data_IF_933868187705
#
_entry.id   IF_933868187705
#
_cell.length_a   1.000
_cell.length_b   1.000
_cell.length_c   1.000
_cell.angle_alpha   90.00
_cell.angle_beta   90.00
_cell.angle_gamma   90.00
#
_symmetry.space_group_name_H-M   'P 1'
#
loop_
_entity.id
_entity.type
_entity.pdbx_description
1 polymer ?
#
# COMPACT_ATOMS: atom_id res chain seq x y z
N UNK A 1 7.77 -14.47 21.92
CA UNK A 1 9.08 -13.36 21.99
C UNK A 1 8.60 -12.20 22.51
N UNK A 2 9.13 -11.47 24.18
CA UNK A 2 8.36 -10.47 24.52
C UNK A 2 8.83 -9.25 23.53
N UNK A 3 8.48 -7.96 23.42
CA UNK A 3 8.61 -7.02 22.53
C UNK A 3 9.10 -5.94 23.24
N UNK A 4 10.85 -5.33 23.65
CA UNK A 4 11.14 -4.71 24.34
C UNK A 4 10.36 -3.25 24.53
N UNK A 5 9.65 -2.65 25.33
CA UNK A 5 8.80 -1.35 25.78
C UNK A 5 9.69 0.27 24.87
N UNK A 6 11.36 0.20 24.76
CA UNK A 6 11.96 0.74 24.26
C UNK A 6 11.54 0.77 22.81
N UNK A 7 11.51 -0.35 22.31
CA UNK A 7 11.19 -0.29 20.63
C UNK A 7 9.81 0.74 20.11
N UNK A 8 9.03 0.95 21.04
CA UNK A 8 7.65 1.66 20.67
C UNK A 8 8.37 3.06 21.19
N UNK A 9 9.14 3.48 22.12
CA UNK A 9 9.59 4.60 22.43
C UNK A 9 10.21 5.19 21.24
N UNK A 10 11.35 4.26 20.76
CA UNK A 10 12.61 4.83 19.77
C UNK A 10 11.90 4.71 18.09
N UNK A 11 10.08 3.97 18.07
CA UNK A 11 9.53 4.37 16.79
C UNK A 11 9.12 5.87 17.03
N UNK A 12 8.49 5.73 18.10
CA UNK A 12 7.65 7.35 18.13
C UNK A 12 8.73 8.33 18.14
N UNK A 13 10.19 8.39 18.39
CA UNK A 13 10.85 9.49 18.55
C UNK A 13 11.22 9.75 16.88
N UNK A 14 12.19 8.39 16.61
CA UNK A 14 12.97 8.43 15.46
C UNK A 14 11.71 7.88 13.84
N UNK A 15 10.88 7.25 14.36
CA UNK A 15 9.91 7.15 12.84
C UNK A 15 10.18 5.74 12.67
N UNK A 16 11.17 5.57 12.96
CA UNK A 16 11.32 3.88 12.87
C UNK A 16 12.25 2.66 13.76
N UNK A 17 12.04 1.53 13.92
CA UNK A 17 12.58 0.79 14.66
C UNK A 17 12.93 -0.37 14.06
N UNK A 18 14.15 -0.92 14.14
CA UNK A 18 14.62 -2.35 14.11
C UNK A 18 14.90 -3.35 14.74
N UNK A 19 14.05 -4.65 14.44
CA UNK A 19 13.73 -5.72 15.61
C UNK A 19 14.18 -6.68 14.53
N UNK A 20 15.39 -7.49 15.15
CA UNK A 20 16.49 -8.48 14.52
C UNK A 20 15.72 -9.90 14.99
N UNK A 21 16.10 -10.89 13.99
CA UNK A 21 15.50 -12.22 14.22
C UNK A 21 14.15 -12.78 14.43
N UNK A 22 13.22 -12.16 13.62
CA UNK A 22 11.76 -11.91 14.13
C UNK A 22 11.08 -13.04 13.14
N UNK A 23 11.29 -13.14 12.18
CA UNK A 23 11.15 -14.33 11.39
C UNK A 23 12.19 -15.55 11.27
N UNK A 24 11.46 -16.64 11.03
CA UNK A 24 12.09 -17.89 10.99
C UNK A 24 13.21 -18.06 9.91
N UNK A 25 14.12 -18.41 9.80
CA UNK A 25 14.80 -19.12 8.45
C UNK A 25 13.64 -19.26 7.07
N UNK A 26 13.16 -20.43 7.46
CA UNK A 26 11.91 -20.75 6.81
C UNK A 26 11.46 -20.10 5.93
N UNK A 27 10.26 -19.16 7.31
CA UNK A 27 9.67 -17.99 6.46
C UNK A 27 10.52 -16.88 5.30
N UNK A 28 11.62 -16.82 6.00
CA UNK A 28 12.55 -15.75 4.99
C UNK A 28 13.11 -16.35 3.52
N UNK A 29 12.67 -17.45 3.54
CA UNK A 29 13.30 -18.57 2.31
C UNK A 29 11.55 -18.43 1.46
N UNK A 30 10.75 -18.92 1.97
CA UNK A 30 9.46 -19.11 1.23
C UNK A 30 9.27 -16.97 0.69
N UNK A 31 9.20 -15.78 1.49
CA UNK A 31 9.37 -14.50 1.20
C UNK A 31 9.86 -14.55 -0.40
N UNK A 32 11.79 -14.46 0.14
CA UNK A 32 12.46 -14.50 -0.83
C UNK A 32 11.97 -15.10 -2.03
N UNK A 33 11.76 -16.20 -2.20
CA UNK A 33 11.36 -17.45 -3.35
C UNK A 33 10.52 -17.08 -3.97
N UNK A 34 9.15 -16.65 -3.35
CA UNK A 34 8.18 -16.20 -3.91
C UNK A 34 8.12 -14.11 -4.31
N UNK A 35 8.79 -13.30 -3.42
CA UNK A 35 9.12 -12.33 -4.24
C UNK A 35 9.80 -12.37 -5.01
N UNK A 36 10.38 -13.07 -5.51
CA UNK A 36 11.62 -12.92 -6.66
C UNK A 36 10.68 -13.42 -7.58
N UNK A 37 10.05 -14.99 -7.85
CA UNK A 37 9.31 -15.12 -8.60
C UNK A 37 8.37 -14.61 -9.08
N UNK A 38 7.54 -13.46 -8.08
CA UNK A 38 6.47 -12.44 -8.50
C UNK A 38 7.07 -11.29 -9.13
N UNK A 39 8.80 -11.20 -8.85
CA UNK A 39 8.91 -10.06 -9.62
C UNK A 39 9.15 -10.17 -10.98
N UNK A 40 9.94 -11.15 -11.28
CA UNK A 40 10.77 -11.45 -12.20
C UNK A 40 9.73 -12.08 -13.32
N UNK A 41 8.49 -12.93 -13.06
CA UNK A 41 6.99 -12.49 -13.84
C UNK A 41 7.05 -11.27 -13.98
N UNK A 42 6.83 -10.53 -13.78
CA UNK A 42 6.53 -9.07 -14.02
C UNK A 42 7.96 -8.00 -14.68
N UNK A 43 8.63 -8.89 -15.45
CA UNK A 43 10.04 -8.53 -16.02
C UNK A 43 9.01 -7.59 -17.42
N UNK A 44 8.45 -8.35 -17.83
CA UNK A 44 8.10 -7.16 -19.35
C UNK A 44 7.22 -6.30 -19.16
N UNK A 45 6.53 -6.30 -18.01
CA UNK A 45 5.82 -5.39 -17.60
C UNK A 45 6.64 -3.72 -17.07
N UNK A 46 8.22 -4.23 -16.81
CA UNK A 46 9.70 -3.43 -16.77
C UNK A 46 10.34 -3.15 -18.09
N UNK A 47 10.11 -3.64 -19.18
CA UNK A 47 11.04 -3.26 -20.46
C UNK A 47 11.39 -2.20 -20.26
N UNK A 48 10.63 -1.12 -20.16
CA UNK A 48 10.28 0.22 -20.22
C UNK A 48 11.20 1.54 -19.60
N UNK A 49 11.75 0.86 -18.28
CA UNK A 49 12.47 0.88 -17.18
C UNK A 49 14.34 1.20 -17.59
N UNK A 50 14.45 2.36 -17.52
CA UNK A 50 16.17 2.47 -17.83
C UNK A 50 16.41 1.23 -16.89
N UNK A 51 17.41 -0.05 -17.85
CA UNK A 51 18.46 -0.72 -17.01
C UNK A 51 19.70 -0.38 -17.63
N UNK A 52 21.20 -0.80 -17.29
CA UNK A 52 22.27 -0.43 -17.64
C UNK A 52 22.67 -0.86 -19.34
N UNK A 53 21.75 -1.62 -19.90
CA UNK A 53 21.64 -2.30 -21.26
C UNK A 53 21.06 -0.87 -22.26
N UNK A 54 19.40 -0.25 -21.72
CA UNK A 54 19.01 0.83 -21.98
C UNK A 54 19.56 1.72 -22.10
N UNK A 55 20.17 2.00 -21.17
CA UNK A 55 20.91 3.51 -21.07
C UNK A 55 22.08 3.60 -21.55
N UNK A 56 22.55 2.42 -21.52
CA UNK A 56 24.08 2.20 -22.95
C UNK A 56 23.53 2.30 -24.21
N UNK A 57 22.22 1.94 -24.58
CA UNK A 57 21.76 2.00 -26.02
C UNK A 57 20.86 3.05 -26.61
N UNK A 58 20.42 4.13 -25.27
CA UNK A 58 19.17 4.45 -25.62
C UNK A 58 19.44 6.00 -26.58
N UNK A 59 19.09 6.23 -27.74
CA UNK A 59 18.68 7.09 -28.43
C UNK A 59 17.63 7.80 -27.50
N UNK A 60 16.95 8.90 -26.99
CA UNK A 60 15.82 9.24 -26.47
C UNK A 60 14.21 8.97 -27.42
N UNK A 61 13.79 7.96 -26.68
CA UNK A 61 11.87 8.15 -27.41
C UNK A 61 11.37 9.04 -26.72
N UNK A 62 10.97 9.85 -27.02
CA UNK A 62 9.91 10.79 -26.80
C UNK A 62 8.56 10.49 -27.26
N UNK A 63 8.55 9.88 -25.65
CA UNK A 63 6.65 9.87 -25.78
C UNK A 63 6.28 11.30 -24.80
N UNK A 64 5.22 11.74 -25.98
CA UNK A 64 4.90 13.38 -25.69
C UNK A 64 4.00 13.09 -24.17
N UNK A 65 4.42 13.85 -22.91
CA UNK A 65 3.62 13.74 -21.48
C UNK A 65 2.24 14.22 -22.23
N UNK A 66 1.93 14.75 -23.25
CA UNK A 66 0.11 15.56 -22.74
C UNK A 66 -0.28 14.68 -23.84
N UNK A 67 -0.20 13.65 -24.67
CA UNK A 67 -0.86 12.87 -25.37
C UNK A 67 -0.83 11.70 -24.26
N UNK A 68 -0.11 11.27 -23.18
CA UNK A 68 -0.53 10.33 -21.99
C UNK A 68 -1.58 10.90 -21.19
N UNK A 69 -1.30 12.24 -20.88
CA UNK A 69 -2.31 12.88 -19.92
C UNK A 69 -4.15 12.88 -20.48
N UNK A 70 -3.83 13.48 -21.86
CA UNK A 70 -4.80 13.80 -22.35
C UNK A 70 -6.02 11.52 -22.88
N UNK A 71 -4.88 10.44 -22.71
CA UNK A 71 -5.61 9.67 -23.13
C UNK A 71 -6.54 8.72 -21.43
N UNK A 72 -5.43 9.15 -20.51
CA UNK A 72 -5.89 9.28 -19.18
C UNK A 72 -6.85 10.03 -18.39
N UNK A 73 -7.46 11.01 -19.11
CA UNK A 73 -8.27 12.16 -19.00
C UNK A 73 -9.59 11.49 -19.59
N UNK A 74 -9.18 10.84 -20.78
CA UNK A 74 -10.42 10.37 -21.94
C UNK A 74 -11.31 9.48 -21.36
N UNK A 75 -9.66 8.14 -20.85
CA UNK A 75 -10.39 6.97 -20.13
C UNK A 75 -11.16 6.97 -18.82
N UNK A 76 -11.03 8.38 -17.93
CA UNK A 76 -11.72 8.36 -16.72
C UNK A 76 -12.73 9.14 -17.38
N UNK A 77 -13.23 10.15 -18.35
CA UNK A 77 -14.63 10.20 -18.32
C UNK A 77 -15.28 9.92 -18.55
N UNK A 78 -15.29 8.56 -19.92
CA UNK A 78 -15.99 7.63 -20.68
C UNK A 78 -16.00 6.64 -19.51
N UNK A 79 -15.56 6.14 -18.44
CA UNK A 79 -16.08 5.67 -17.10
C UNK A 79 -16.97 6.46 -16.25
N UNK A 80 -17.08 7.80 -15.88
CA UNK A 80 -17.79 8.31 -15.00
C UNK A 80 -18.70 8.67 -16.22
N UNK A 81 -19.17 8.94 -17.19
CA UNK A 81 -19.87 8.90 -18.11
C UNK A 81 -20.77 7.39 -17.85
N UNK A 82 -20.28 5.84 -18.19
CA UNK A 82 -21.11 4.84 -18.08
C UNK A 82 -21.78 4.73 -16.87
N UNK A 83 -20.60 4.91 -15.52
CA UNK A 83 -21.06 5.01 -14.20
C UNK A 83 -22.26 6.08 -13.77
N UNK A 84 -22.19 7.04 -14.67
CA UNK A 84 -23.61 8.22 -14.36
C UNK A 84 -24.79 7.63 -15.27
N UNK A 85 -24.79 7.09 -16.50
CA UNK A 85 -25.83 6.55 -16.65
C UNK A 85 -26.26 5.09 -15.93
N UNK A 86 -25.49 4.28 -15.39
CA UNK A 86 -25.42 2.90 -14.54
C UNK A 86 -26.50 3.52 -13.84
N UNK A 87 -25.97 4.66 -12.80
CA UNK A 87 -26.65 5.41 -11.56
C UNK A 87 -28.14 6.13 -11.78
N UNK A 88 -28.18 6.55 -12.99
CA UNK A 88 -29.24 7.04 -13.77
C UNK A 88 -30.59 5.64 -14.08
N UNK A 89 -29.88 4.99 -14.36
CA UNK A 89 -30.78 3.80 -15.13
C UNK A 89 -31.44 3.15 -13.44
N UNK A 90 -30.55 2.86 -12.58
CA UNK A 90 -30.61 2.49 -10.80
C UNK A 90 -31.68 3.38 -10.31
N UNK A 91 -31.65 4.84 -10.64
CA UNK A 91 -32.57 5.83 -9.90
C UNK A 91 -34.30 5.52 -10.39
N UNK A 92 -33.74 5.06 -12.13
CA UNK A 92 -35.05 4.65 -12.48
C UNK A 92 -35.83 4.07 -12.63
N UNK A 93 -35.16 2.51 -11.74
CA UNK A 93 -35.37 1.16 -11.08
C UNK A 93 -36.07 1.14 -10.00
N UNK A 94 -35.32 2.17 -9.44
CA UNK A 94 -35.86 2.09 -7.38
C UNK A 94 -36.77 2.95 -7.64
N UNK A 95 -37.34 4.46 -8.21
CA UNK A 95 -37.97 4.64 -8.46
C UNK A 95 -39.78 4.19 -9.02
N UNK A 96 -39.57 2.62 -10.26
CA UNK A 96 -40.73 2.30 -10.54
C UNK A 96 -40.55 1.58 -9.63
N UNK A 97 -40.17 0.51 -8.69
CA UNK A 97 -40.54 -0.06 -7.73
C UNK A 97 -41.01 0.99 -6.37
N UNK A 98 -40.60 1.72 -6.38
CA UNK A 98 -41.55 2.95 -5.35
C UNK A 98 -42.84 3.36 -5.50
N UNK A 99 -42.96 3.53 -6.97
CA UNK A 99 -44.22 4.14 -7.10
C UNK A 99 -45.01 2.84 -7.76
N UNK A 100 -44.73 1.60 -7.89
CA UNK A 100 -45.43 0.43 -8.41
C UNK A 100 -46.24 0.05 -6.77
N UNK A 101 -45.22 0.21 -5.43
CA UNK A 101 -45.72 0.25 -4.39
C UNK A 101 -47.24 1.07 -3.66
N UNK A 102 -46.42 2.46 -3.82
CA UNK A 102 -47.21 3.39 -3.66
C UNK A 102 -48.56 3.99 -4.45
N UNK A 103 -49.12 3.18 -5.52
CA UNK A 103 -49.99 2.89 -6.49
C UNK A 103 -50.77 4.49 -6.69
N UNK A 104 -50.08 5.36 -6.77
CA UNK A 104 -50.41 7.02 -6.67
C UNK A 104 -50.47 7.47 -5.47
N UNK A 105 -50.59 7.09 -4.25
CA UNK A 105 -50.11 7.68 -2.74
C UNK A 105 -48.72 8.38 -2.43
N UNK A 106 -49.03 9.81 -2.06
CA UNK A 106 -48.22 10.08 -1.19
C UNK A 106 -47.23 9.38 -0.13
N UNK A 107 -45.93 8.88 -0.08
CA UNK A 107 -45.35 8.93 0.66
C UNK A 107 -45.70 9.31 2.15
N UNK A 108 -46.05 10.56 2.55
CA UNK A 108 -46.48 11.70 3.63
C UNK A 108 -47.67 10.51 4.08
N UNK A 109 -48.45 9.97 3.38
CA UNK A 109 -50.06 9.09 3.56
C UNK A 109 -49.62 7.19 4.25
N UNK A 110 -48.27 7.04 4.19
CA UNK A 110 -48.12 5.95 4.69
C UNK A 110 -47.98 5.85 6.25
N UNK A 111 -48.26 4.29 7.01
CA UNK A 111 -48.38 4.21 8.02
C UNK A 111 -46.82 3.79 8.01
N UNK A 112 -46.25 3.66 9.48
CA UNK A 112 -45.10 3.32 9.97
C UNK A 112 -44.61 1.65 9.30
N UNK A 113 -45.43 0.79 9.39
CA UNK A 113 -45.29 -0.21 8.70
C UNK A 113 -45.27 -0.57 7.75
N UNK A 114 -46.02 0.01 6.72
CA UNK A 114 -46.10 0.92 4.98
C UNK A 114 -44.33 0.83 5.16
N UNK A 115 -44.26 2.14 6.09
CA UNK A 115 -43.04 3.16 5.37
C UNK A 115 -41.83 1.85 5.58
N UNK A 116 -41.77 0.71 6.45
CA UNK A 116 -40.90 -0.07 6.87
C UNK A 116 -40.65 -1.34 5.66
N UNK A 117 -41.83 -1.55 4.89
CA UNK A 117 -42.26 -2.61 4.58
C UNK A 117 -41.52 -2.06 2.74
N UNK A 118 -42.09 -0.33 2.63
CA UNK A 118 -41.31 0.29 1.29
C UNK A 118 -39.86 0.51 1.23
N UNK A 119 -38.87 0.58 2.22
CA UNK A 119 -37.53 0.61 2.83
C UNK A 119 -37.02 -1.01 2.36
N UNK A 120 -37.71 -2.30 3.51
CA UNK A 120 -37.24 -3.08 2.65
C UNK A 120 -37.17 -3.67 1.38
N UNK A 121 -38.13 -3.33 0.66
CA UNK A 121 -38.52 -3.50 -0.57
C UNK A 121 -37.44 -2.94 -2.10
N UNK A 122 -37.32 -1.29 -1.43
CA UNK A 122 -36.24 -0.46 -2.21
C UNK A 122 -35.00 -1.16 -1.50
N UNK A 123 -34.54 -1.54 -0.55
CA UNK A 123 -33.35 -1.76 -0.17
C UNK A 123 -33.11 -3.74 -0.80
N UNK A 124 -34.36 -4.59 -0.96
CA UNK A 124 -34.15 -5.56 -1.61
C UNK A 124 -34.10 -5.84 -3.14
N UNK A 125 -34.76 -4.77 -4.14
CA UNK A 125 -34.44 -4.19 -5.26
C UNK A 125 -33.23 -3.08 -5.79
N UNK A 126 -32.96 -2.88 -4.66
CA UNK A 126 -30.99 -2.16 -4.91
C UNK A 126 -29.96 -3.61 -4.33
N UNK A 127 -30.38 -4.47 -3.33
CA UNK A 127 -29.79 -5.86 -3.82
C UNK A 127 -29.50 -6.71 -4.80
N UNK A 128 -30.59 -6.89 -5.64
CA UNK A 128 -30.69 -7.50 -6.78
C UNK A 128 -29.73 -6.96 -7.96
N UNK A 129 -29.62 -5.71 -7.54
CA UNK A 129 -28.95 -5.33 -8.89
C UNK A 129 -27.43 -5.01 -8.37
N UNK A 130 -27.30 -4.48 -6.85
CA UNK A 130 -25.37 -4.87 -6.22
C UNK A 130 -25.68 -6.51 -6.39
N UNK A 131 -24.78 -6.58 -7.24
CA UNK A 131 -24.70 -8.41 -7.99
C UNK A 131 -24.30 -8.50 -6.13
N UNK A 132 -25.25 -9.81 -6.05
CA UNK A 132 -25.37 -10.89 -5.18
C UNK A 132 -23.94 -10.55 -4.04
N UNK A 133 -24.38 -9.76 -2.92
CA UNK A 133 -23.66 -8.98 -1.97
C UNK A 133 -22.05 -9.72 -1.67
N UNK A 134 -21.64 -8.61 -2.54
CA UNK A 134 -20.35 -8.23 -2.67
C UNK A 134 -19.51 -9.75 -2.78
N UNK A 135 -19.35 -11.03 -2.62
CA UNK A 135 -18.39 -11.81 -2.52
C UNK A 135 -17.26 -11.70 -3.60
N UNK A 136 -16.88 -10.61 -4.12
CA UNK A 136 -16.00 -10.28 -5.42
C UNK A 136 -14.94 -10.22 -4.01
N UNK A 137 -14.42 -11.64 -4.64
CA UNK A 137 -12.84 -12.59 -4.48
C UNK A 137 -11.87 -11.56 -4.99
N UNK A 138 -10.74 -12.17 -4.61
CA UNK A 138 -9.91 -12.21 -5.94
C UNK A 138 -9.39 -12.78 -6.95
N UNK A 139 -10.40 -14.06 -7.02
CA UNK A 139 -10.97 -14.93 -8.23
C UNK A 139 -11.72 -14.49 -9.10
N UNK A 140 -12.85 -13.75 -8.19
CA UNK A 140 -14.40 -13.78 -9.42
C UNK A 140 -14.67 -12.21 -9.82
N UNK A 141 -13.90 -11.16 -9.05
CA UNK A 141 -13.57 -9.70 -9.20
C UNK A 141 -13.29 -9.40 -10.78
N UNK A 142 -13.82 -9.04 -11.59
CA UNK A 142 -13.80 -8.66 -12.97
C UNK A 142 -12.32 -7.52 -12.89
N UNK A 143 -12.43 -6.73 -12.06
CA UNK A 143 -12.00 -5.90 -12.28
C UNK A 143 -10.48 -5.98 -11.50
N UNK A 144 -10.70 -7.03 -10.00
CA UNK A 144 -9.31 -7.03 -9.46
C UNK A 144 -8.51 -8.53 -10.29
N UNK A 145 -9.64 -9.30 -11.34
CA UNK A 145 -8.57 -10.32 -11.92
C UNK A 145 -7.75 -9.16 -13.10
N UNK A 146 -8.49 -8.05 -13.74
CA UNK A 146 -8.32 -7.18 -14.97
C UNK A 146 -6.47 -6.64 -14.10
N UNK A 147 -6.96 -5.99 -12.90
CA UNK A 147 -5.80 -5.62 -12.50
C UNK A 147 -4.51 -6.73 -11.59
N UNK A 148 -4.80 -7.67 -11.38
CA UNK A 148 -3.84 -9.08 -11.28
C UNK A 148 -3.74 -9.31 -12.73
N UNK A 149 -3.97 -9.55 -14.12
CA UNK A 149 -3.23 -9.43 -14.92
C UNK A 149 -2.78 -8.52 -15.70
N UNK A 150 -3.12 -7.00 -15.33
CA UNK A 150 -2.07 -6.16 -15.52
C UNK A 150 -1.00 -6.05 -14.25
N UNK A 151 -0.48 -6.69 -13.01
CA UNK A 151 0.06 -6.93 -12.19
C UNK A 151 0.44 -5.59 -11.45
N UNK A 152 -1.28 -4.90 -11.59
CA UNK A 152 -1.45 -3.45 -10.71
C UNK A 152 -2.03 -4.41 -9.14
N UNK A 153 -1.67 -5.53 -8.67
CA UNK A 153 -2.41 -5.40 -7.26
C UNK A 153 -0.98 -6.31 -6.34
N UNK A 154 -1.74 -6.62 -5.52
CA UNK A 154 -0.45 -6.86 -4.34
C UNK A 154 0.38 -8.23 -5.28
N UNK A 155 1.72 -8.59 -4.27
CA UNK A 155 2.68 -9.57 -4.86
C UNK A 155 1.77 -11.31 -5.30
N UNK A 156 1.25 -11.06 -3.54
CA UNK A 156 0.40 -12.25 -2.95
C UNK A 156 -0.44 -12.93 -3.98
N UNK A 157 -0.99 -11.96 -4.65
CA UNK A 157 -2.42 -12.09 -5.90
C UNK A 157 -2.02 -12.61 -6.66
N UNK A 158 -0.63 -12.78 -7.27
CA UNK A 158 0.14 -13.59 -8.13
C UNK A 158 1.08 -14.35 -8.14
N UNK A 159 1.41 -15.13 -6.58
CA UNK A 159 2.12 -16.08 -6.67
C UNK A 159 1.73 -17.13 -5.17
N UNK A 160 1.15 -17.65 -4.98
CA UNK A 160 0.67 -19.05 -4.33
C UNK A 160 1.37 -19.12 -3.27
N UNK A 161 3.16 -19.12 -2.88
CA UNK A 161 3.77 -19.16 -2.01
C UNK A 161 3.68 -17.89 -0.67
N UNK A 162 3.66 -16.88 -1.68
CA UNK A 162 3.22 -15.43 -1.05
C UNK A 162 2.11 -15.68 -0.12
N UNK A 163 0.93 -15.41 -0.96
CA UNK A 163 0.01 -16.45 0.17
C UNK A 163 -0.45 -17.02 1.18
N UNK A 164 0.07 -18.05 0.72
CA UNK A 164 0.41 -18.73 1.82
C UNK A 164 1.28 -18.31 2.83
N UNK A 165 2.42 -17.87 2.80
CA UNK A 165 3.35 -17.00 3.51
C UNK A 165 2.72 -15.76 4.35
N UNK A 166 1.84 -14.94 3.66
CA UNK A 166 1.04 -13.90 4.33
C UNK A 166 -0.07 -14.35 5.18
N UNK A 167 -0.44 -15.45 5.43
CA UNK A 167 -1.75 -16.22 5.93
C UNK A 167 -1.57 -17.36 6.77
N UNK A 168 -0.03 -16.92 6.83
CA UNK A 168 1.05 -18.44 7.98
C UNK A 168 0.46 -17.40 9.24
N UNK A 169 -0.43 -18.80 10.16
CA UNK A 169 -0.41 -17.89 11.69
C UNK A 169 0.33 -17.82 12.81
N UNK A 170 1.48 -18.62 12.52
CA UNK A 170 2.69 -18.93 13.74
C UNK A 170 3.64 -18.08 13.44
N UNK A 171 4.26 -18.64 11.71
CA UNK A 171 5.40 -17.80 11.96
C UNK A 171 5.74 -16.41 10.99
N UNK A 172 4.29 -16.03 10.48
CA UNK A 172 4.35 -14.58 10.35
C UNK A 172 3.30 -13.78 10.28
N UNK A 173 1.74 -13.89 10.92
CA UNK A 173 0.98 -13.68 11.11
C UNK A 173 0.99 -13.00 12.65
N UNK A 174 1.48 -14.11 13.69
CA UNK A 174 1.50 -13.90 15.51
C UNK A 174 2.61 -13.12 15.42
N UNK A 175 3.90 -13.07 14.90
CA UNK A 175 5.22 -12.13 15.10
C UNK A 175 4.38 -10.34 14.57
N UNK A 176 3.97 -10.44 13.13
CA UNK A 176 3.74 -8.99 12.96
C UNK A 176 2.69 -8.59 13.43
N UNK A 177 2.15 -9.18 13.75
CA UNK A 177 0.42 -8.68 14.62
C UNK A 177 1.10 -7.88 15.70
N UNK A 178 1.91 -8.26 16.50
CA UNK A 178 2.25 -8.23 17.95
C UNK A 178 3.22 -6.96 17.70
N UNK A 179 3.49 -6.51 16.53
CA UNK A 179 4.83 -5.76 15.88
C UNK A 179 3.59 -4.51 15.77
N UNK A 180 3.00 -4.97 14.91
CA UNK A 180 1.63 -3.96 14.26
C UNK A 180 1.00 -3.48 15.86
N UNK A 181 0.55 -3.97 16.43
CA UNK A 181 -0.26 -3.54 17.63
C UNK A 181 0.83 -2.65 18.97
N UNK A 182 1.41 -3.29 19.39
CA UNK A 182 2.28 -2.78 20.31
C UNK A 182 3.82 -1.49 19.85
N UNK A 183 4.22 -1.64 18.55
CA UNK A 183 5.19 -0.55 18.19
C UNK A 183 4.45 0.47 16.89
N UNK A 184 4.08 0.00 16.38
CA UNK A 184 2.87 0.81 15.24
C UNK A 184 1.62 1.05 15.76
N UNK A 185 1.08 0.76 16.74
CA UNK A 185 -0.42 1.87 17.49
C UNK A 185 -1.67 1.14 16.17
N UNK A 186 -1.57 0.04 15.51
CA UNK A 186 -2.17 0.10 14.49
C UNK A 186 -3.73 -1.06 15.54
N UNK A 187 -4.57 -0.70 15.79
CA UNK A 187 -5.55 -1.73 16.56
C UNK A 187 -6.01 -2.87 15.08
N UNK A 188 -6.29 -3.85 15.76
CA UNK A 188 -6.64 -5.40 14.69
C UNK A 188 -6.19 -4.92 12.99
N UNK A 189 -5.14 -4.97 12.93
CA UNK A 189 -4.20 -4.50 12.10
C UNK A 189 -3.94 -5.72 10.84
N UNK A 190 -4.40 -5.17 9.49
CA UNK A 190 -4.90 -5.76 8.36
C UNK A 190 -3.12 -5.70 7.40
N UNK A 191 -3.02 -6.28 6.39
CA UNK A 191 -2.22 -6.41 5.29
C UNK A 191 -2.97 -5.52 4.70
N UNK A 192 -2.59 -4.15 4.42
CA UNK A 192 -2.74 -3.51 3.26
C UNK A 192 -2.65 -3.85 1.86
N UNK A 193 -0.91 -4.33 1.79
CA UNK A 193 -0.71 -4.50 0.85
C UNK A 193 0.91 -5.22 0.77
N UNK A 194 1.66 -5.91 0.01
CA UNK A 194 2.66 -6.04 -0.39
C UNK A 194 3.38 -5.59 -1.54
N UNK A 195 4.80 -5.38 -1.25
CA UNK A 195 5.52 -5.39 -2.74
C UNK A 195 7.08 -5.40 -2.42
N UNK A 196 7.09 -6.66 -3.16
CA UNK A 196 8.93 -6.52 -3.18
C UNK A 196 9.45 -5.80 -4.11
N UNK A 197 10.26 -5.56 -3.81
CA UNK A 197 11.42 -4.71 -4.49
C UNK A 197 12.76 -5.52 -4.65
N UNK A 198 12.55 -5.94 -5.78
CA UNK A 198 13.92 -6.35 -6.52
C UNK A 198 15.02 -5.54 -6.99
N UNK A 199 16.36 -6.01 -6.52
CA UNK A 199 17.19 -5.10 -7.18
C UNK A 199 18.08 -6.07 -7.92
N UNK A 200 18.15 -6.12 -8.91
CA UNK A 200 19.00 -6.87 -9.87
C UNK A 200 20.72 -6.72 -9.38
N UNK A 201 21.48 -8.08 -9.51
CA UNK A 201 22.85 -8.08 -9.45
C UNK A 201 22.94 -6.49 -9.97
N UNK A 202 24.07 -6.12 -9.49
CA UNK A 202 24.73 -4.57 -10.56
C UNK A 202 23.92 -3.32 -10.17
N UNK A 203 22.71 -3.68 -9.86
CA UNK A 203 21.38 -2.40 -9.86
C UNK A 203 21.54 -1.59 -8.86
N UNK A 204 20.76 -0.79 -9.19
CA UNK A 204 20.70 1.05 -9.43
C UNK A 204 20.07 0.96 -7.99
N UNK A 205 20.56 2.24 -6.79
CA UNK A 205 19.67 2.51 -5.88
C UNK A 205 18.66 2.66 -5.78
N UNK A 206 17.89 2.98 -4.73
CA UNK A 206 16.68 3.05 -4.34
C UNK A 206 16.59 4.64 -3.66
N UNK A 207 16.15 5.55 -4.34
CA UNK A 207 16.14 7.20 -3.75
C UNK A 207 15.19 7.38 -2.72
N UNK A 208 15.58 8.47 -1.92
CA UNK A 208 15.00 8.61 -0.94
C UNK A 208 12.96 8.77 -1.33
N UNK A 209 12.48 8.09 -0.43
CA UNK A 209 11.23 8.58 -0.77
C UNK A 209 10.12 8.05 0.94
N UNK A 210 8.92 8.44 0.96
CA UNK A 210 8.00 8.33 1.70
C UNK A 210 7.19 7.31 1.48
N UNK A 211 6.31 6.35 2.48
CA UNK A 211 5.18 5.09 2.19
C UNK A 211 4.41 5.83 2.05
N UNK A 212 3.62 6.87 2.88
CA UNK A 212 2.15 7.29 3.12
C UNK A 212 1.56 7.18 1.72
N UNK A 213 1.89 7.91 0.24
CA UNK A 213 1.19 7.52 -1.00
C UNK A 213 1.00 6.65 -0.75
N UNK A 214 1.79 5.30 -0.74
CA UNK A 214 1.55 4.19 -0.94
C UNK A 214 0.32 3.01 -0.22
N UNK A 215 -0.02 3.83 1.19
CA UNK A 215 -1.12 3.07 1.96
C UNK A 215 -2.26 3.60 1.55
N UNK A 216 -3.04 3.27 1.10
CA UNK A 216 -4.23 3.75 0.79
C UNK A 216 -4.88 3.96 1.82
N UNK A 217 -4.41 4.68 2.84
CA UNK A 217 -5.55 5.60 3.61
C UNK A 217 -5.49 6.83 4.45
N UNK A 218 -5.95 7.87 4.89
CA UNK A 218 -5.17 8.93 5.36
C UNK A 218 -4.37 9.04 6.29
N UNK A 219 -2.89 8.98 6.43
CA UNK A 219 -2.48 8.70 7.79
C UNK A 219 -1.81 10.13 8.49
N UNK A 220 -2.22 10.93 7.69
CA UNK A 220 -2.55 11.99 8.73
C UNK A 220 -3.43 13.07 9.22
N UNK A 221 -4.18 12.10 8.94
CA UNK A 221 -6.29 12.50 9.66
C UNK A 221 -5.89 12.72 11.01
N UNK A 222 -6.23 13.97 11.77
CA UNK A 222 -6.37 13.91 13.26
C UNK A 222 -7.77 13.00 13.35
N UNK A 223 -7.43 12.81 14.30
CA UNK A 223 -8.79 11.56 14.45
C UNK A 223 -10.40 12.67 15.14
N UNK A 224 -10.97 12.58 14.16
CA UNK A 224 -11.91 13.37 13.97
C UNK A 224 -12.89 12.54 14.41
N UNK A 225 -14.34 13.41 14.45
CA UNK A 225 -15.74 13.19 15.61
C UNK A 225 -16.11 12.35 14.92
N UNK A 226 -15.96 11.46 13.58
CA UNK A 226 -16.73 10.88 13.18
C UNK A 226 -15.83 8.97 12.94
N UNK A 227 -15.14 8.53 13.55
CA UNK A 227 -14.66 7.29 13.50
C UNK A 227 -14.04 6.75 12.26
N UNK A 228 -12.72 6.24 12.73
CA UNK A 228 -11.54 5.62 11.56
C UNK A 228 -10.20 5.80 12.24
N UNK A 229 -9.70 4.71 12.40
CA UNK A 229 -8.04 4.85 12.99
C UNK A 229 -6.99 5.71 11.71
N UNK A 230 -5.92 6.42 11.78
CA UNK A 230 -5.24 7.19 11.03
C UNK A 230 -4.16 6.12 11.10
N UNK A 231 -4.09 5.11 11.99
CA UNK A 231 -2.67 4.80 12.16
C UNK A 231 -2.29 3.69 11.18
N UNK A 232 -1.30 3.95 10.67
CA UNK A 232 -0.59 3.00 9.39
C UNK A 232 0.78 3.21 9.56
N UNK A 233 1.29 1.41 9.55
CA UNK A 233 2.56 1.31 9.26
C UNK A 233 3.33 0.75 8.37
N UNK A 234 4.14 0.66 7.82
CA UNK A 234 5.12 -0.15 7.01
C UNK A 234 6.12 -1.07 7.60
N UNK A 235 5.97 -2.24 7.06
CA UNK A 235 7.23 -3.08 7.48
C UNK A 235 8.01 -3.42 6.58
N UNK A 236 9.47 -3.42 6.36
CA UNK A 236 10.44 -3.97 5.86
C UNK A 236 10.87 -5.58 6.01
N UNK A 237 10.94 -6.25 5.54
CA UNK A 237 11.43 -7.94 6.09
C UNK A 237 12.58 -8.20 4.84
N UNK A 238 13.66 -8.00 6.09
CA UNK A 238 14.66 -7.98 5.55
C UNK A 238 14.95 -9.86 5.14
N UNK A 239 15.03 -9.96 3.49
CA UNK A 239 15.44 -11.27 3.46
C UNK A 239 16.65 -11.63 3.05
N UNK A 240 17.75 -10.91 3.38
CA UNK A 240 19.00 -10.25 3.04
C UNK A 240 19.91 -9.68 3.75
N UNK A 241 21.54 -9.96 3.98
CA UNK A 241 22.20 -9.26 4.84
C UNK A 241 22.28 -8.43 4.07
N UNK A 242 22.33 -6.43 4.49
CA UNK A 242 22.99 -5.36 3.84
C UNK A 242 24.50 -5.41 4.50
N UNK A 243 24.98 -4.92 3.38
CA UNK A 243 26.31 -4.77 3.70
C UNK A 243 26.68 -3.23 2.63
N UNK A 244 27.82 -2.50 2.45
CA UNK A 244 28.27 -1.41 1.93
C UNK A 244 28.06 -1.52 0.83
N UNK A 245 28.14 -2.94 0.07
CA UNK A 245 28.19 -3.12 -1.53
C UNK A 245 26.47 -3.77 -1.31
N UNK A 246 25.41 -4.12 -0.47
CA UNK A 246 24.12 -4.93 -1.20
C UNK A 246 23.36 -3.97 -0.34
N UNK A 247 22.76 -2.84 -0.97
CA UNK A 247 21.52 -2.32 -0.68
C UNK A 247 21.94 -1.52 1.05
N UNK A 248 22.72 -1.09 1.27
CA UNK A 248 22.59 -0.77 2.36
C UNK A 248 21.92 0.72 2.71
N UNK A 249 21.02 0.37 3.97
CA UNK A 249 19.74 1.25 4.12
C UNK A 249 20.10 2.22 4.59
N UNK A 250 19.26 3.63 4.25
CA UNK A 250 19.44 5.11 5.08
C UNK A 250 17.80 5.45 5.15
N UNK A 251 17.79 6.23 6.32
CA UNK A 251 16.86 7.09 6.64
C UNK A 251 17.21 8.71 6.82
N UNK A 252 16.37 9.22 6.32
CA UNK A 252 16.22 11.05 6.79
C UNK A 252 15.48 11.02 8.53
N UNK A 253 16.69 11.68 9.72
CA UNK A 253 15.68 11.17 10.60
C UNK A 253 15.31 12.81 10.45
N UNK A 254 14.02 12.26 11.62
CA UNK A 254 12.76 13.79 11.39
C UNK A 254 12.69 13.68 10.42
N UNK A 255 12.31 13.54 9.46
CA UNK A 255 11.47 13.74 7.89
C UNK A 255 9.86 13.37 8.05
N UNK A 256 9.65 12.41 9.11
CA UNK A 256 8.31 12.00 9.19
C UNK A 256 7.65 13.15 9.81
N UNK A 257 8.20 14.49 10.54
CA UNK A 257 7.02 15.39 11.14
C UNK A 257 7.06 16.44 9.91
N UNK A 258 8.16 16.78 8.97
CA UNK A 258 8.02 17.37 8.53
C UNK A 258 7.27 16.98 6.96
N UNK A 259 7.32 16.00 6.54
CA UNK A 259 6.62 15.44 5.28
C UNK A 259 5.25 14.96 5.74
N UNK A 260 4.35 14.41 7.04
CA UNK A 260 3.42 14.73 7.56
C UNK A 260 2.79 15.87 8.08
N UNK A 261 3.29 17.01 8.25
CA UNK A 261 2.72 18.48 7.87
C UNK A 261 2.36 19.02 6.49
N UNK A 262 3.47 18.51 5.49
CA UNK A 262 3.19 18.70 4.17
C UNK A 262 2.31 17.55 3.37
N UNK A 263 2.09 16.91 3.69
CA UNK A 263 1.22 15.53 3.02
C UNK A 263 0.39 16.43 2.31
N UNK A 264 -0.41 15.64 1.39
CA UNK A 264 -2.02 16.12 1.35
C UNK A 264 -2.18 17.62 1.80
N UNK A 265 -1.69 18.69 2.22
CA UNK A 265 -1.98 20.02 2.33
C UNK A 265 -0.89 20.55 1.19
N UNK A 266 0.43 20.80 1.32
CA UNK A 266 1.38 21.38 0.14
C UNK A 266 1.94 20.55 -1.13
N UNK A 267 1.44 18.91 -0.60
CA UNK A 267 2.30 18.34 -1.34
C UNK A 267 0.66 17.62 -1.63
N UNK A 268 0.11 17.78 -2.61
CA UNK A 268 -0.85 16.62 -3.38
C UNK A 268 -0.45 15.42 -3.46
N UNK A 269 -1.33 14.86 -3.29
CA UNK A 269 -0.80 13.42 -3.60
C UNK A 269 -0.86 12.95 -4.75
N UNK A 270 -1.72 13.85 -6.25
CA UNK A 270 -1.30 13.58 -7.28
C UNK A 270 0.48 14.22 -8.59
N UNK A 271 0.63 14.54 -7.43
CA UNK A 271 2.09 15.25 -8.01
C UNK A 271 3.29 13.88 -7.40
N UNK A 272 2.85 13.32 -6.32
CA UNK A 272 3.27 11.57 -5.92
C UNK A 272 3.11 10.17 -6.64
N UNK A 273 2.04 11.09 -7.77
CA UNK A 273 1.22 9.59 -8.33
C UNK A 273 1.73 9.34 -9.64
N UNK A 274 2.38 7.69 -9.62
CA UNK A 274 2.95 7.31 -10.77
C UNK A 274 2.04 6.19 -11.22
N UNK A 275 1.92 6.03 -12.43
CA UNK A 275 1.72 4.79 -13.37
C UNK A 275 2.13 3.52 -12.64
N UNK A 276 1.35 2.47 -12.07
CA UNK A 276 1.63 1.35 -11.40
C UNK A 276 2.78 0.88 -12.38
N UNK A 277 4.04 1.34 -12.03
CA UNK A 277 5.44 0.14 -12.72
C UNK A 277 6.43 0.19 -11.23
N UNK A 278 7.08 -0.98 -11.40
CA UNK A 278 7.78 -1.60 -10.33
C UNK A 278 7.57 -0.31 -9.19
N UNK A 279 6.72 -0.19 -7.85
CA UNK A 279 6.30 0.76 -6.87
C UNK A 279 7.50 1.72 -6.82
N UNK A 280 8.80 1.86 -6.99
CA UNK A 280 10.12 2.10 -6.54
C UNK A 280 10.95 2.21 -7.43
N UNK A 281 11.18 2.29 -8.98
CA UNK A 281 12.36 2.49 -9.96
C UNK A 281 12.08 3.90 -10.12
N UNK A 282 10.95 4.74 -9.90
CA UNK A 282 11.35 5.93 -10.11
C UNK A 282 10.47 6.61 -8.85
N UNK A 283 10.87 6.88 -7.54
CA UNK A 283 10.68 7.65 -6.74
C UNK A 283 11.46 8.65 -6.15
N UNK A 284 12.29 9.00 -7.05
CA UNK A 284 13.83 9.56 -7.12
C UNK A 284 13.17 11.47 -7.08
N UNK A 285 12.12 11.47 -7.42
CA UNK A 285 11.41 12.71 -7.36
C UNK A 285 11.05 13.31 -6.47
N UNK A 286 10.76 12.24 -5.36
CA UNK A 286 9.68 12.56 -4.13
C UNK A 286 10.40 13.32 -3.40
N UNK A 287 11.44 13.15 -2.72
CA UNK A 287 12.70 14.08 -1.83
C UNK A 287 12.27 15.44 -2.29
N UNK A 288 12.08 16.05 -3.88
CA UNK A 288 12.40 17.54 -4.12
C UNK A 288 10.76 18.15 -4.24
N UNK A 289 9.49 17.20 -3.71
CA UNK A 289 8.45 17.73 -3.44
C UNK A 289 8.52 18.26 -2.30
N UNK A 290 9.24 18.18 -0.96
CA UNK A 290 8.84 18.32 0.13
C UNK A 290 10.18 19.06 0.52
N UNK A 291 9.57 20.53 1.18
CA UNK A 291 10.27 21.13 1.89
C UNK A 291 10.87 20.58 3.11
N UNK A 292 12.49 20.37 3.47
CA UNK A 292 13.33 20.02 4.72
C UNK A 292 13.99 21.01 5.12
N UNK A 293 14.19 21.82 6.56
CA UNK A 293 15.41 22.43 7.11
C UNK A 293 16.51 21.71 7.49
N UNK A 294 17.29 22.32 8.47
CA UNK A 294 18.20 21.90 9.11
C UNK A 294 18.37 20.58 9.90
N UNK A 295 17.33 20.07 10.34
CA UNK A 295 16.89 19.19 11.53
C UNK A 295 16.90 18.49 11.01
N UNK A 296 16.58 18.06 9.44
CA UNK A 296 16.45 16.75 8.62
C UNK A 296 18.02 16.24 8.39
N UNK A 297 18.39 15.19 8.60
CA UNK A 297 19.39 15.06 8.78
C UNK A 297 19.65 13.50 7.83
N UNK A 298 20.23 13.10 6.69
CA UNK A 298 20.72 12.04 6.25
C UNK A 298 21.18 10.93 7.16
N UNK A 299 20.84 9.35 7.68
CA UNK A 299 21.80 8.75 8.50
C UNK A 299 22.05 7.05 8.20
N UNK A 300 22.44 6.82 8.05
CA UNK A 300 22.75 5.54 7.22
C UNK A 300 22.31 4.57 8.57
N UNK A 301 22.06 3.72 8.18
CA UNK A 301 21.56 2.10 9.33
C UNK A 301 22.19 1.09 9.81
N UNK A 302 23.74 1.16 8.66
CA UNK A 302 25.01 -0.12 8.87
C UNK A 302 25.39 0.53 10.07
N UNK A 303 25.92 -0.23 10.70
CA UNK A 303 26.88 0.08 11.54
C UNK A 303 28.41 0.20 12.06
N UNK A 304 28.71 -0.23 10.36
CA UNK A 304 30.05 -0.32 9.95
C UNK A 304 30.13 1.55 9.62
N UNK A 305 29.12 2.17 9.45
CA UNK A 305 28.90 3.44 8.93
C UNK A 305 28.39 4.76 9.29
N UNK A 306 27.47 4.23 10.60
CA UNK A 306 26.94 4.96 11.44
C UNK A 306 28.17 5.40 12.98
N UNK A 307 29.24 4.15 13.01
CA UNK A 307 30.31 5.17 13.90
C UNK A 307 30.68 5.84 13.26
N UNK A 308 30.97 6.90 12.90
CA UNK A 308 31.14 8.19 12.19
C UNK A 308 29.93 9.55 12.54
N UNK A 309 28.57 8.68 12.95
CA UNK A 309 27.87 9.71 13.68
C UNK A 309 27.68 9.82 14.80
N UNK A 310 28.22 9.03 15.62
CA UNK A 310 28.48 8.72 16.68
C UNK A 310 27.50 8.36 17.37
N UNK A 311 26.95 7.30 16.64
CA UNK A 311 25.72 6.65 17.56
C UNK A 311 26.78 5.21 17.77
N UNK A 312 26.59 4.83 19.66
CA UNK A 312 27.41 3.67 19.62
C UNK A 312 25.67 2.39 19.59
N UNK A 313 25.97 1.33 19.46
CA UNK A 313 24.94 1.05 18.65
C UNK A 313 24.06 0.47 17.48
N UNK A 314 24.44 0.65 16.15
CA UNK A 314 23.63 0.66 15.45
C UNK A 314 23.09 -0.72 14.90
N UNK A 315 21.79 -1.48 15.01
CA UNK A 315 21.08 -2.61 15.29
C UNK A 315 22.13 -3.83 14.10
N UNK A 316 22.03 -4.91 14.05
CA UNK A 316 22.74 -5.57 13.15
C UNK A 316 21.47 -5.79 12.31
N UNK A 317 21.53 -5.35 11.12
CA UNK A 317 20.62 -5.84 9.98
C UNK A 317 20.66 -7.50 9.40
N UNK A 318 19.69 -8.70 9.32
CA UNK A 318 20.43 -9.49 8.62
C UNK A 318 19.24 -10.39 8.06
N UNK A 319 19.06 -11.37 7.17
CA UNK A 319 18.01 -12.08 6.95
C UNK A 319 16.90 -12.63 7.86
N UNK A 320 15.43 -12.26 8.11
CA UNK A 320 14.46 -12.16 9.14
C UNK A 320 14.57 -10.86 10.23
N UNK A 321 15.28 -9.84 9.82
CA UNK A 321 14.89 -8.84 10.34
C UNK A 321 13.99 -8.12 9.90
N UNK A 322 12.99 -7.27 10.77
CA UNK A 322 12.20 -6.64 10.16
C UNK A 322 12.61 -4.86 10.84
N UNK A 323 12.35 -4.05 9.81
CA UNK A 323 12.04 -2.51 10.25
C UNK A 323 10.48 -2.57 10.14
N UNK A 324 10.32 -1.54 11.28
CA UNK A 324 8.82 -0.75 11.29
C UNK A 324 9.40 0.67 11.08
N UNK A 325 8.50 1.60 10.32
CA UNK A 325 8.59 2.45 9.53
C UNK A 325 7.25 2.99 9.56
N UNK A 326 7.24 4.87 9.91
CA UNK A 326 6.48 5.34 9.94
C UNK A 326 6.01 6.14 8.09
N UNK A 327 4.92 6.01 7.66
CA UNK A 327 4.57 5.92 6.27
C UNK A 327 4.92 7.32 6.16
N UNK A 328 5.40 8.51 7.11
CA UNK A 328 5.69 9.65 6.53
C UNK A 328 7.64 9.54 6.57
N UNK A 329 8.41 9.18 7.36
CA UNK A 329 9.58 8.85 7.04
C UNK A 329 10.37 8.79 5.54
N UNK A 330 11.28 9.56 5.52
CA UNK A 330 12.11 9.38 3.95
C UNK A 330 12.91 7.78 4.39
N UNK A 331 13.08 7.09 3.71
CA UNK A 331 13.85 6.54 3.45
C UNK A 331 14.45 5.67 1.91
N UNK A 332 15.79 5.21 1.80
CA UNK A 332 16.52 4.90 1.14
C UNK A 332 17.44 3.68 1.21
N UNK A 333 17.54 2.98 -0.23
CA UNK A 333 18.51 2.26 -0.13
C UNK A 333 19.43 2.38 -0.70
N UNK A 334 20.81 2.18 -0.76
CA UNK A 334 21.61 2.08 -1.65
C UNK A 334 21.54 0.78 -2.90
N UNK A 335 23.09 1.30 -3.98
CA UNK A 335 22.90 0.09 -4.79
C UNK A 335 23.08 -1.33 -4.68
N UNK A 336 22.91 -2.14 -5.16
CA UNK A 336 23.21 -3.71 -5.08
C UNK A 336 24.17 -4.15 -5.81
N UNK A 337 26.07 -3.34 -5.66
CA UNK A 337 26.97 -4.20 -5.94
C UNK A 337 27.16 -5.57 -6.08
N UNK A 338 26.85 -6.34 -5.69
CA UNK A 338 27.00 -7.87 -5.83
C UNK A 338 26.55 -8.80 -7.19
N UNK A 339 26.87 -9.87 -7.04
CA UNK A 339 26.33 -10.58 -8.16
C UNK A 339 25.17 -11.41 -8.02
N UNK A 340 24.63 -11.19 -6.99
CA UNK A 340 23.49 -12.07 -6.81
C UNK A 340 22.04 -10.57 -6.48
N UNK A 341 21.08 -11.19 -7.42
CA UNK A 341 19.74 -10.53 -7.21
C UNK A 341 18.60 -10.38 -5.69
N UNK A 342 18.47 -9.10 -5.10
CA UNK A 342 18.09 -9.42 -3.62
C UNK A 342 16.80 -8.67 -4.01
N UNK A 343 16.01 -8.63 -2.63
CA UNK A 343 14.82 -8.33 -2.14
C UNK A 343 14.27 -7.34 -1.34
N UNK A 344 13.80 -6.72 -1.27
CA UNK A 344 13.16 -6.25 -0.38
C UNK A 344 11.63 -6.39 0.30
N UNK A 345 11.54 -7.04 1.09
CA UNK A 345 9.89 -6.79 0.79
C UNK A 345 9.22 -6.10 1.83
N UNK A 346 8.47 -5.34 1.49
CA UNK A 346 7.75 -4.55 2.44
C UNK A 346 6.09 -4.65 2.09
N UNK A 347 5.74 -5.14 3.39
CA UNK A 347 4.42 -4.89 3.98
C UNK A 347 3.62 -3.40 4.22
N UNK A 348 2.32 -3.33 4.07
CA UNK A 348 2.27 -2.16 4.03
C UNK A 348 0.97 -2.68 5.18
N UNK A 349 0.64 -1.99 6.44
CA UNK A 349 -0.48 -2.70 7.48
C UNK A 349 -0.91 -1.27 7.97
N UNK A 350 -2.43 -1.23 7.74
CA UNK A 350 -3.55 -0.74 8.35
C UNK A 350 -4.67 -1.34 9.55
N UNK A 351 -5.09 -0.21 9.83
CA UNK A 351 -6.36 -0.53 10.99
C UNK A 351 -7.42 -0.97 9.86
N UNK A 352 -8.34 -2.19 10.54
CA UNK A 352 -9.33 -3.21 9.90
C UNK A 352 -10.62 -1.85 9.41
N UNK A 353 -10.90 -0.44 10.53
CA UNK A 353 -11.44 0.71 10.51
C UNK A 353 -10.66 1.35 10.04
N UNK A 354 -10.15 1.69 9.10
CA UNK A 354 -9.37 2.62 8.69
C UNK A 354 -9.92 3.30 7.58
N UNK A 355 -9.96 4.44 7.15
CA UNK A 355 -11.07 4.98 5.95
C UNK A 355 -9.97 4.63 4.66
N UNK A 356 -10.46 4.41 3.57
CA UNK A 356 -10.15 4.19 2.25
C UNK A 356 -9.60 5.50 1.65
N UNK A 357 -8.50 5.73 0.70
CA UNK A 357 -8.18 7.21 0.50
C UNK A 357 -7.73 6.74 -1.11
N UNK A 358 -8.67 6.71 -1.71
CA UNK A 358 -8.62 6.88 -3.82
C UNK A 358 -8.11 7.87 -3.71
N UNK A 359 -7.65 8.76 -3.54
CA UNK A 359 -7.13 10.21 -3.90
C UNK A 359 -5.19 9.82 -3.76
N UNK A 360 -4.99 8.95 -3.00
CA UNK A 360 -3.37 8.45 -2.63
C UNK A 360 -3.15 7.48 -3.86
N UNK A 361 -1.85 7.89 -4.44
CA UNK A 361 -1.38 7.04 -5.41
C UNK A 361 -1.32 5.22 -4.81
N UNK A 362 -2.12 4.48 -4.76
CA UNK A 362 -2.13 2.82 -4.19
C UNK A 362 -3.22 2.62 -4.72
N UNK A 363 -2.74 1.04 -5.13
CA UNK A 363 -3.47 -0.46 -5.81
C UNK A 363 -4.91 -0.54 -5.93
N UNK A 364 -5.28 -0.14 -5.08
CA UNK A 364 -6.67 0.16 -4.83
C UNK A 364 -7.60 1.24 -5.90
N UNK A 365 -6.63 2.02 -6.36
CA UNK A 365 -7.39 3.33 -7.14
C UNK A 365 -7.45 2.08 -8.67
N UNK A 366 -6.16 0.91 -9.43
CA UNK A 366 -6.44 0.29 -10.14
C UNK A 366 -7.71 -0.70 -10.48
N UNK A 367 -8.23 -1.21 -9.07
CA UNK A 367 -9.31 -1.73 -8.76
C UNK A 367 -10.74 -1.48 -8.48
N UNK A 368 -10.66 -0.10 -7.32
CA UNK A 368 -12.28 0.53 -6.82
C UNK A 368 -11.89 2.25 -7.81
N UNK A 369 -13.27 2.27 -7.67
CA UNK A 369 -13.19 3.70 -8.13
C UNK A 369 -14.04 4.71 -7.39
N UNK A 370 -14.61 4.18 -6.58
CA UNK A 370 -15.33 5.19 -5.13
C UNK A 370 -14.23 4.37 -3.53
N UNK A 371 -14.36 4.99 -2.54
CA UNK A 371 -13.46 4.76 -1.36
C UNK A 371 -14.53 4.04 -0.51
N UNK A 372 -16.02 3.77 -0.26
CA UNK A 372 -16.67 3.07 -0.28
C UNK A 372 -16.45 2.00 -0.63
N UNK A 373 -16.26 1.71 -1.58
CA UNK A 373 -15.98 0.09 -2.60
C UNK A 373 -15.54 -0.57 -1.83
N UNK A 374 -14.34 -0.11 -1.34
CA UNK A 374 -12.98 -0.81 -0.12
C UNK A 374 -13.27 -0.92 0.94
N UNK A 375 -13.42 -2.42 1.49
CA UNK A 375 -13.50 -2.58 2.45
C UNK A 375 -12.19 -3.30 3.52
N UNK A 376 -11.70 -2.64 4.40
CA UNK A 376 -10.27 -3.38 4.62
C UNK A 376 -10.42 -4.45 5.54
N UNK A 377 -12.03 -4.61 6.21
CA UNK A 377 -12.26 -6.12 7.03
C UNK A 377 -12.49 -7.00 5.93
N UNK A 378 -12.13 -7.04 4.49
CA UNK A 378 -12.20 -7.97 3.50
C UNK A 378 -10.97 -8.63 3.75
N UNK A 379 -11.05 -9.93 4.76
CA UNK A 379 -9.78 -10.98 4.86
C UNK A 379 -9.09 -11.53 3.07
N UNK A 380 -10.50 -11.70 1.95
CA UNK A 380 -10.16 -12.04 1.08
C UNK A 380 -9.01 -10.87 -0.07
N UNK A 381 -9.07 -9.77 0.92
CA UNK A 381 -7.98 -9.13 -0.27
C UNK A 381 -7.13 -8.27 0.58
N UNK A 382 -7.38 -8.31 1.86
CA UNK A 382 -6.54 -7.61 3.06
C UNK A 382 -6.50 -8.78 3.78
N UNK A 383 -5.38 -9.61 4.22
CA UNK A 383 -5.12 -10.57 5.00
C UNK A 383 -4.87 -10.19 6.10
N UNK A 384 -5.76 -10.53 7.24
CA UNK A 384 -5.39 -10.12 8.78
C UNK A 384 -4.33 -10.17 9.95
N UNK A 385 -3.45 -9.26 10.13
CA UNK A 385 -2.89 -9.55 11.16
C UNK A 385 -3.32 -9.56 12.38
N UNK A 386 -4.25 -10.56 12.60
CA UNK A 386 -4.99 -11.08 13.78
C UNK A 386 -5.27 -12.30 14.15
N UNK A 387 -5.15 -13.04 14.79
CA UNK A 387 -5.89 -14.48 15.26
C UNK A 387 -7.63 -14.14 15.40
N UNK A 388 -8.36 -14.17 14.93
CA UNK A 388 -9.89 -13.84 14.95
C UNK A 388 -10.78 -14.67 16.24
#
# INVERSE_FOLDING_TARGET
>A
MSLPFAARQHFLEHGYVILPNVLSTSMVERIRSGALASTTARSHSFAHLPNIHSLLKSKPKYTDPLYDGLMSHLKKRQYILRYYRDMKRQKRRLRRAAKEFLSGRDVSELSGEEMWKLSEMVSAEAQKMSGRGCTSTVKTDPQMLMAIDQYRANAWMTNKELEMALRDKEELVKPLSRIAEVVGGVTRPVIFGDVPLLREAYGNPVGYHCLAPTIGTQTNARVSKGGGEASAVSMLLFTYTPTSLCLPPFVMRNSQHAVRRQYLHAVRAGRLWRHFSPMEADMRDQLRRFQFDGSVVGQPLLASTAASSGAADAPVIGPGTVMVVDPHLMMAFGSNMTTQSEVIYRINVVAENARPLLMAPSWIRGWRTMPREVHFASPVVFPPLYAG
#
